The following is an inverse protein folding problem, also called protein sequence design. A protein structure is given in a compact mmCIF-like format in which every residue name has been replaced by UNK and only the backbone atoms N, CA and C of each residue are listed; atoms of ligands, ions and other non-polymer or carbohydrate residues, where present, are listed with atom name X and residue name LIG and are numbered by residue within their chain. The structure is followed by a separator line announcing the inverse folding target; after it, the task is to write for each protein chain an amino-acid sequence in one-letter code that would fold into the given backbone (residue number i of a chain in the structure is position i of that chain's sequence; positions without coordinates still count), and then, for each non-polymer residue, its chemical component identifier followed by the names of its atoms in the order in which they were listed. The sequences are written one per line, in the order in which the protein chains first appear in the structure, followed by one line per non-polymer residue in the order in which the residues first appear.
data_IF_619856564445
#
_entry.id   IF_619856564445
#
_cell.length_a   1.000
_cell.length_b   1.000
_cell.length_c   1.000
_cell.angle_alpha   90.00
_cell.angle_beta   90.00
_cell.angle_gamma   90.00
#
_symmetry.space_group_name_H-M   'P 1'
#
loop_
_entity.id
_entity.type
_entity.pdbx_description
1 polymer ?
#
# COMPACT_ATOMS: atom_id res chain seq x y z
N UNK A 1 2.01 2.67 -16.59
CA UNK A 1 0.30 2.88 -17.61
C UNK A 1 -0.69 2.91 -16.28
N UNK A 2 -0.27 2.59 -14.98
CA UNK A 2 -1.31 2.79 -13.72
C UNK A 2 -1.56 4.11 -13.35
N UNK A 3 -0.69 4.99 -13.94
CA UNK A 3 -0.81 6.45 -13.03
C UNK A 3 -1.70 7.46 -13.68
N UNK A 4 -2.27 7.12 -14.85
CA UNK A 4 -3.73 7.60 -14.88
C UNK A 4 -5.05 7.56 -14.03
N UNK A 5 -4.70 5.99 -13.93
CA UNK A 5 -6.10 4.85 -13.37
C UNK A 5 -5.87 5.78 -11.58
N UNK A 6 -5.14 5.37 -11.23
CA UNK A 6 -4.35 5.87 -9.77
C UNK A 6 -5.03 7.41 -9.62
N UNK A 7 -4.71 7.87 -10.54
CA UNK A 7 -5.18 9.36 -10.36
C UNK A 7 -6.57 9.74 -10.32
N UNK A 8 -6.90 9.24 -11.29
CA UNK A 8 -8.75 9.63 -11.43
C UNK A 8 -9.55 9.06 -10.13
N UNK A 9 -8.78 7.60 -9.39
CA UNK A 9 -9.69 7.20 -8.41
C UNK A 9 -9.11 8.74 -7.03
N UNK A 10 -8.16 8.68 -6.69
CA UNK A 10 -7.71 9.70 -5.95
C UNK A 10 -7.90 10.71 -5.61
N UNK A 11 -8.68 11.39 -7.26
CA UNK A 11 -9.59 12.86 -6.64
C UNK A 11 -10.81 12.41 -6.17
N UNK A 12 -11.73 11.03 -6.09
CA UNK A 12 -13.17 11.45 -5.67
C UNK A 12 -12.65 10.43 -4.10
N UNK A 13 -11.62 9.92 -3.82
CA UNK A 13 -11.49 9.73 -2.14
C UNK A 13 -11.18 10.70 -1.63
N UNK A 14 -11.64 10.17 0.23
CA UNK A 14 -10.99 10.67 1.21
C UNK A 14 -9.89 9.86 1.48
N UNK A 15 -9.59 8.66 1.81
CA UNK A 15 -8.91 7.81 1.75
C UNK A 15 -8.39 6.63 0.67
N UNK A 16 -7.17 5.87 0.73
CA UNK A 16 -6.68 5.31 -0.08
C UNK A 16 -5.82 4.28 0.70
N UNK A 17 -6.40 3.07 0.33
CA UNK A 17 -5.46 1.72 0.83
C UNK A 17 -4.14 1.70 -0.18
N UNK A 18 -3.13 1.57 -0.01
CA UNK A 18 -2.19 1.53 -0.90
C UNK A 18 -1.47 -0.37 -0.60
N UNK A 19 -1.41 -0.97 -1.72
CA UNK A 19 -0.87 -2.48 -1.39
C UNK A 19 0.86 -2.37 -1.39
N UNK A 20 1.44 -2.67 -0.46
CA UNK A 20 2.99 -3.14 0.05
C UNK A 20 3.71 -4.11 -0.72
N UNK A 21 3.58 -4.68 -1.84
CA UNK A 21 4.64 -5.68 -2.64
C UNK A 21 4.47 -6.67 -2.35
N UNK A 22 3.48 -7.14 -1.42
CA UNK A 22 3.40 -9.25 -1.78
C UNK A 22 2.37 -9.41 -2.86
N UNK A 23 1.00 -9.14 -2.22
CA UNK A 23 -0.17 -9.59 -3.47
C UNK A 23 -0.44 -8.54 -4.63
N UNK A 24 0.19 -6.84 -4.61
CA UNK A 24 0.00 -6.06 -5.43
C UNK A 24 1.49 -4.92 -5.47
N UNK A 25 1.26 -4.35 -6.33
CA UNK A 25 2.14 -2.70 -6.02
C UNK A 25 3.45 -3.03 -6.22
N UNK A 26 4.50 -2.06 -6.24
CA UNK A 26 6.11 -2.46 -6.33
C UNK A 26 6.27 -0.96 -5.18
N UNK A 27 8.28 -0.59 -5.37
CA UNK A 27 8.49 0.30 -4.75
C UNK A 27 8.38 1.56 -5.75
N UNK A 28 8.12 1.63 -6.72
CA UNK A 28 7.78 2.46 -8.01
C UNK A 28 6.41 2.99 -7.85
N UNK A 29 5.59 1.91 -7.69
CA UNK A 29 4.03 2.28 -7.56
C UNK A 29 4.02 2.88 -6.28
N UNK A 30 4.43 2.43 -5.15
CA UNK A 30 3.73 2.62 -3.66
C UNK A 30 4.63 4.40 -3.46
N UNK A 31 5.66 4.74 -4.16
CA UNK A 31 6.42 6.18 -4.11
C UNK A 31 5.65 7.01 -4.82
N UNK A 32 5.25 6.87 -6.23
CA UNK A 32 4.31 7.60 -7.26
C UNK A 32 3.23 8.27 -6.02
N UNK A 33 1.94 6.56 -5.70
CA UNK A 33 1.00 6.42 -5.13
C UNK A 33 1.15 7.70 -4.05
N UNK A 34 1.61 7.81 -2.72
CA UNK A 34 1.96 8.17 -1.76
C UNK A 34 2.15 9.39 -2.52
N UNK A 35 3.01 10.01 -3.60
CA UNK A 35 3.22 11.26 -4.09
C UNK A 35 2.11 11.90 -4.31
N UNK A 36 1.06 11.39 -4.72
CA UNK A 36 0.23 12.23 -5.58
C UNK A 36 -0.92 11.97 -4.34
N UNK A 37 -1.15 10.86 -3.22
CA UNK A 37 -1.91 10.92 -2.18
C UNK A 37 -2.11 12.37 -1.50
N UNK A 38 -0.10 12.87 -1.49
CA UNK A 38 -0.08 14.23 -0.98
C UNK A 38 -0.69 15.36 -1.52
N UNK A 39 -0.68 14.94 -2.96
CA UNK A 39 -0.65 16.38 -3.69
C UNK A 39 -2.22 16.37 -3.73
N UNK A 40 -3.26 15.74 -4.10
CA UNK A 40 -4.77 15.81 -3.82
C UNK A 40 -5.06 15.50 -2.27
N UNK A 41 -4.17 15.80 -0.99
CA UNK A 41 -5.20 15.60 0.28
C UNK A 41 -5.33 14.55 0.91
N UNK A 42 -5.54 13.19 0.06
CA UNK A 42 -5.97 11.91 0.27
C UNK A 42 -5.42 11.68 1.48
N UNK A 43 -6.37 10.60 2.76
CA UNK A 43 -5.39 10.30 3.49
C UNK A 43 -4.68 8.74 3.20
N UNK A 44 -3.34 8.04 3.31
CA UNK A 44 -2.87 7.18 2.84
C UNK A 44 -2.81 6.18 4.43
N UNK A 45 -2.95 4.87 3.79
CA UNK A 45 -3.12 3.70 4.98
C UNK A 45 -2.55 2.31 3.94
N UNK A 46 -1.49 1.85 5.02
CA UNK A 46 -0.94 0.40 4.55
C UNK A 46 -2.59 -0.87 4.17
N UNK A 47 -2.22 -1.30 2.94
CA UNK A 47 -2.72 -2.27 2.05
C UNK A 47 -1.99 -3.82 2.63
N UNK A 48 -1.74 -4.57 3.72
CA UNK A 48 -1.11 -5.50 3.52
C UNK A 48 -1.87 -6.95 2.81
N UNK A 49 -0.53 -7.45 2.21
CA UNK A 49 -1.29 -8.83 2.17
C UNK A 49 -1.02 -10.29 1.75
N UNK A 50 -1.43 -11.30 1.43
CA UNK A 50 -0.35 -12.25 1.59
C UNK A 50 0.96 -12.00 0.78
N UNK A 51 1.81 -13.23 1.01
CA UNK A 51 2.65 -13.29 -0.26
C UNK A 51 2.44 -13.89 -1.13
N UNK A 52 1.77 -13.22 -2.10
CA UNK A 52 0.64 -14.10 -3.28
C UNK A 52 0.93 -13.02 -4.50
N UNK A 53 1.68 -12.75 -5.18
CA UNK A 53 1.46 -11.86 -5.91
C UNK A 53 1.06 -12.59 -7.49
N UNK A 54 0.72 -13.94 -7.49
CA UNK A 54 0.10 -14.67 -8.93
C UNK A 54 -1.00 -14.67 -8.44
N UNK A 55 -1.23 -14.68 -7.33
CA UNK A 55 -3.37 -15.14 -6.94
C UNK A 55 -3.66 -13.73 -6.75
N UNK A 56 -2.77 -12.49 -6.62
CA UNK A 56 -3.06 -11.22 -6.47
C UNK A 56 -3.50 -11.08 -5.24
N UNK A 57 -2.92 -11.79 -4.04
CA UNK A 57 -3.10 -12.03 -2.81
C UNK A 57 -4.58 -12.33 -1.95
N UNK A 58 -5.53 -13.30 -2.86
CA UNK A 58 -6.53 -13.74 -3.30
C UNK A 58 -6.80 -15.10 -2.49
N UNK A 59 -5.87 -16.05 -2.61
CA UNK A 59 -5.41 -17.70 -2.23
C UNK A 59 -5.23 -17.61 -0.97
N UNK A 60 -5.96 -18.89 -0.48
CA UNK A 60 -5.78 -18.88 0.95
C UNK A 60 -4.71 -19.17 1.29
N UNK A 61 -3.19 -19.21 2.06
CA UNK A 61 -2.12 -19.31 2.53
C UNK A 61 -2.11 -20.39 3.93
N UNK A 62 -1.37 -21.62 3.92
CA UNK A 62 -1.50 -21.91 5.49
C UNK A 62 -0.29 -21.36 6.04
N UNK A 63 -0.42 -19.95 7.08
CA UNK A 63 0.43 -19.52 7.72
C UNK A 63 0.28 -19.18 9.25
N UNK A 64 1.26 -19.47 9.86
CA UNK A 64 1.19 -19.18 11.26
C UNK A 64 0.72 -17.61 11.54
N UNK A 65 0.42 -17.20 13.42
CA UNK A 65 0.60 -16.37 13.66
C UNK A 65 1.90 -15.40 13.39
N UNK A 66 2.39 -15.77 13.54
CA UNK A 66 3.92 -15.07 13.75
C UNK A 66 4.65 -14.82 12.39
N UNK A 67 4.23 -15.79 11.20
CA UNK A 67 4.37 -15.12 9.67
C UNK A 67 3.49 -14.53 9.64
N UNK A 68 1.85 -14.17 9.80
CA UNK A 68 1.06 -13.01 9.47
C UNK A 68 1.72 -11.76 10.25
N UNK A 69 1.71 -11.90 11.51
CA UNK A 69 1.96 -10.62 12.20
C UNK A 69 3.73 -10.27 11.27
N UNK A 70 4.61 -10.62 11.28
CA UNK A 70 6.18 -9.97 10.33
C UNK A 70 5.36 -9.61 9.24
N UNK A 71 4.38 -10.07 8.27
CA UNK A 71 4.27 -9.97 6.79
C UNK A 71 4.12 -8.72 6.75
N UNK A 72 2.71 -8.19 8.27
CA UNK A 72 2.06 -7.08 8.28
C UNK A 72 2.82 -5.99 8.76
N UNK A 73 4.01 -6.31 9.89
CA UNK A 73 4.86 -5.70 9.99
C UNK A 73 5.94 -5.05 8.80
N UNK A 74 6.46 -6.11 8.44
CA UNK A 74 7.22 -5.49 6.99
C UNK A 74 6.66 -4.97 5.80
N UNK A 75 5.36 -4.82 5.59
CA UNK A 75 4.80 -4.37 4.60
C UNK A 75 4.64 -2.66 5.05
N UNK A 76 4.23 -3.12 6.73
CA UNK A 76 3.89 -1.22 6.79
C UNK A 76 5.02 -0.58 7.28
N UNK A 77 6.33 -1.38 7.34
CA UNK A 77 7.55 -0.25 7.51
C UNK A 77 7.61 0.07 5.93
N UNK A 78 7.29 -0.62 4.78
CA UNK A 78 7.97 -0.64 3.59
C UNK A 78 7.19 0.76 3.18
N UNK A 79 5.67 0.71 3.34
CA UNK A 79 4.87 2.04 3.05
C UNK A 79 5.13 2.96 3.57
N UNK A 80 5.44 2.75 5.30
CA UNK A 80 5.85 4.30 5.39
C UNK A 80 7.12 4.69 5.55
N UNK A 81 8.26 3.96 4.87
CA UNK A 81 9.33 4.75 4.79
C UNK A 81 8.88 5.94 3.17
N UNK A 82 8.12 5.42 2.29
CA UNK A 82 7.72 6.51 1.42
C UNK A 82 6.65 7.59 1.91
N UNK A 83 5.90 7.35 2.69
CA UNK A 83 5.14 8.28 3.72
C UNK A 83 5.64 9.03 4.61
N UNK A 84 7.44 8.99 5.15
CA UNK A 84 8.15 9.62 5.55
C UNK A 84 8.72 10.41 4.55
N UNK A 85 9.18 9.84 3.45
CA UNK A 85 9.72 10.90 2.45
C UNK A 85 8.52 12.06 1.92
N UNK A 86 7.70 11.88 1.80
CA UNK A 86 6.69 12.99 1.18
C UNK A 86 5.87 13.97 2.35
N UNK A 87 6.79 13.48 3.58
CA UNK A 87 5.98 14.00 5.05
C UNK A 87 4.25 13.58 5.08
N UNK A 88 4.37 13.06 4.96
CA UNK A 88 2.75 12.47 5.24
C UNK A 88 2.51 10.81 5.92
N UNK A 89 1.75 11.49 7.54
CA UNK A 89 1.43 10.72 8.30
C UNK A 89 0.32 9.62 7.74
N UNK A 90 1.16 8.40 7.55
CA UNK A 90 0.03 7.29 7.31
C UNK A 90 -0.54 7.01 8.90
N UNK A 91 -2.20 6.67 8.22
CA UNK A 91 -3.64 7.12 9.11
C UNK A 91 -4.18 5.71 9.39
N UNK A 92 -4.06 4.78 8.64
CA UNK A 92 -4.91 3.40 9.02
C UNK A 92 -3.92 2.16 8.14
N UNK A 93 -4.74 0.94 8.63
CA UNK A 93 -4.29 -0.12 8.31
C UNK A 93 -5.41 -1.15 7.85
#
# INVERSE_FOLDING_TARGET
PALPAILELLTLVSSANIACGFHASDPLVMDKTVKLAKEYKVSVGAHPGLDDLAGFGRRNMNISCLEAKTMVQYQIGALNAFCIAYKIKMKHV
#
